data_IF_483032094501
#
_entry.id   IF_483032094501
#
_cell.length_a   1.000
_cell.length_b   1.000
_cell.length_c   1.000
_cell.angle_alpha   90.00
_cell.angle_beta   90.00
_cell.angle_gamma   90.00
#
_symmetry.space_group_name_H-M   'P 1'
#
loop_
_entity.id
_entity.type
_entity.pdbx_description
1 polymer ?
#
# COMPACT_ATOMS: atom_id res chain seq x y z
N UNK A 1 26.27 -7.13 2.42
CA UNK A 1 26.41 -5.84 1.37
C UNK A 1 26.87 -4.28 2.36
N UNK A 2 27.57 -3.36 1.45
CA UNK A 2 27.66 -2.23 1.69
C UNK A 2 26.16 -1.58 1.99
N UNK A 3 26.11 -1.19 3.34
CA UNK A 3 24.76 -0.14 2.78
C UNK A 3 24.66 0.56 2.14
N UNK A 4 25.24 0.96 1.42
CA UNK A 4 25.06 1.89 0.78
C UNK A 4 25.29 1.30 -1.05
N UNK A 5 25.15 0.04 -1.38
CA UNK A 5 24.85 -0.97 -2.41
C UNK A 5 23.26 -0.91 -1.89
N UNK A 6 23.01 -1.21 -0.83
CA UNK A 6 21.65 -1.91 -0.47
C UNK A 6 20.86 -0.76 -1.05
N UNK A 7 20.70 0.48 -0.21
CA UNK A 7 20.27 1.36 -1.27
C UNK A 7 19.95 1.92 -2.18
N UNK A 8 20.92 1.81 -2.88
CA UNK A 8 21.37 1.82 -4.56
C UNK A 8 20.31 1.03 -4.91
N UNK A 9 20.35 -0.12 -4.81
CA UNK A 9 19.81 -1.52 -5.26
C UNK A 9 18.32 -1.03 -5.03
N UNK A 10 17.62 -0.97 -3.80
CA UNK A 10 16.50 -0.54 -3.98
C UNK A 10 15.85 0.39 -4.43
N UNK A 11 16.71 1.62 -4.20
CA UNK A 11 16.03 2.72 -5.15
C UNK A 11 15.56 2.58 -6.83
N UNK A 12 16.86 1.98 -7.35
CA UNK A 12 17.01 1.57 -8.41
C UNK A 12 15.92 0.81 -9.12
N UNK A 13 15.29 -0.16 -7.57
CA UNK A 13 14.46 -1.17 -8.16
C UNK A 13 12.77 -0.80 -7.92
N UNK A 14 12.92 0.09 -7.46
CA UNK A 14 11.57 0.59 -7.20
C UNK A 14 11.24 1.99 -8.31
N UNK A 15 12.30 2.61 -8.87
CA UNK A 15 12.74 3.50 -10.06
C UNK A 15 11.99 2.73 -11.18
N UNK A 16 12.71 1.63 -11.67
CA UNK A 16 12.46 0.89 -12.44
C UNK A 16 10.53 0.31 -12.62
N UNK A 17 10.31 -0.28 -11.45
CA UNK A 17 9.38 -0.68 -10.86
C UNK A 17 8.08 0.24 -11.51
N UNK A 18 8.47 1.49 -10.74
CA UNK A 18 6.68 2.23 -11.27
C UNK A 18 7.08 2.44 -12.75
N UNK A 19 8.53 2.63 -13.12
CA UNK A 19 8.10 2.71 -14.93
C UNK A 19 7.32 1.71 -15.66
N UNK A 20 7.77 0.95 -15.45
CA UNK A 20 7.29 -0.48 -16.19
C UNK A 20 5.82 -0.56 -15.55
N UNK A 21 5.35 -0.14 -14.67
CA UNK A 21 3.98 -0.23 -13.91
C UNK A 21 3.40 0.98 -14.98
N UNK A 22 3.83 2.28 -14.89
CA UNK A 22 3.22 3.12 -15.71
C UNK A 22 3.11 3.43 -17.07
N UNK A 23 4.15 2.66 -17.66
CA UNK A 23 4.15 2.49 -19.32
C UNK A 23 2.98 1.57 -19.44
N UNK A 24 2.98 0.60 -18.70
CA UNK A 24 2.19 -0.58 -19.02
C UNK A 24 0.50 -0.31 -18.83
N UNK A 25 0.28 0.45 -17.90
CA UNK A 25 -1.13 1.20 -17.52
C UNK A 25 -1.46 2.06 -18.33
N UNK A 26 -0.57 2.50 -19.02
CA UNK A 26 -0.93 3.89 -19.50
C UNK A 26 -1.20 3.75 -20.83
N UNK A 27 -1.26 2.99 -21.83
CA UNK A 27 -1.31 2.91 -23.63
C UNK A 27 -2.90 3.43 -23.63
N UNK A 28 -3.77 2.65 -22.76
CA UNK A 28 -5.23 2.23 -22.78
C UNK A 28 -5.55 3.15 -21.36
N UNK A 29 -5.06 3.85 -21.00
CA UNK A 29 -5.72 4.91 -19.43
C UNK A 29 -6.56 5.94 -20.19
N UNK A 30 -6.05 6.45 -21.11
CA UNK A 30 -6.90 7.70 -21.71
C UNK A 30 -7.96 6.95 -22.67
N UNK A 31 -8.33 6.22 -23.13
CA UNK A 31 -9.74 5.26 -23.87
C UNK A 31 -10.65 4.78 -22.64
N UNK A 32 -9.62 4.07 -21.43
CA UNK A 32 -10.60 3.45 -20.81
C UNK A 32 -11.11 4.89 -19.82
N UNK A 33 -10.44 6.09 -19.46
CA UNK A 33 -11.25 6.88 -18.92
C UNK A 33 -11.92 8.11 -19.62
N UNK A 34 -12.15 7.79 -21.25
CA UNK A 34 -12.93 9.11 -21.80
C UNK A 34 -14.10 8.08 -22.13
N UNK A 35 -13.72 6.50 -22.89
CA UNK A 35 -14.89 5.84 -23.13
C UNK A 35 -15.51 5.12 -22.31
N UNK A 36 -17.19 5.66 -21.34
CA UNK A 36 -17.60 4.94 -20.75
C UNK A 36 -17.51 4.98 -19.30
N UNK A 37 -17.93 4.41 -17.97
CA UNK A 37 -18.17 4.59 -16.75
C UNK A 37 -16.75 4.53 -16.32
N UNK A 38 -15.54 5.20 -16.63
CA UNK A 38 -14.07 5.22 -16.50
C UNK A 38 -13.96 6.30 -15.42
N UNK A 39 -14.29 7.03 -15.23
CA UNK A 39 -14.25 8.16 -14.48
C UNK A 39 -14.61 7.61 -13.07
N UNK A 40 -15.67 7.22 -12.70
CA UNK A 40 -16.90 6.59 -12.10
C UNK A 40 -15.99 5.49 -11.22
N UNK A 41 -15.11 4.75 -12.12
CA UNK A 41 -14.36 3.85 -11.56
C UNK A 41 -13.12 4.56 -10.79
N UNK A 42 -12.39 4.97 -11.53
CA UNK A 42 -11.64 5.97 -10.86
C UNK A 42 -11.80 6.47 -9.44
N UNK A 43 -13.55 7.05 -9.07
CA UNK A 43 -13.80 7.72 -8.43
C UNK A 43 -13.96 6.73 -6.92
N UNK A 44 -14.38 5.63 -7.36
CA UNK A 44 -14.60 4.61 -6.33
C UNK A 44 -13.25 4.11 -6.03
N UNK A 45 -12.67 4.30 -6.82
CA UNK A 45 -11.06 3.38 -6.39
C UNK A 45 -10.64 4.24 -5.50
N UNK A 46 -10.62 5.67 -6.03
CA UNK A 46 -10.12 6.60 -4.73
C UNK A 46 -10.76 6.44 -3.70
N UNK A 47 -11.83 6.80 -3.48
CA UNK A 47 -12.62 6.70 -2.22
C UNK A 47 -12.16 5.30 -1.20
N UNK A 48 -12.18 3.86 -2.04
CA UNK A 48 -11.95 2.66 -1.32
C UNK A 48 -10.49 3.07 -0.90
N UNK A 49 -9.69 3.47 -1.44
CA UNK A 49 -8.29 3.41 -0.81
C UNK A 49 -8.08 4.59 0.13
N UNK A 50 -8.44 5.76 -0.29
CA UNK A 50 -8.29 6.87 0.28
C UNK A 50 -9.00 7.13 1.98
N UNK A 51 -10.38 6.82 1.68
CA UNK A 51 -11.17 7.00 2.79
C UNK A 51 -10.53 6.31 4.75
N UNK A 52 -10.37 4.25 3.57
CA UNK A 52 -9.64 3.44 4.89
C UNK A 52 -8.62 4.24 5.50
N UNK A 53 -7.73 4.88 4.72
CA UNK A 53 -5.96 5.20 5.00
C UNK A 53 -6.47 6.44 5.83
N UNK A 54 -7.00 7.68 5.64
CA UNK A 54 -7.61 8.70 6.25
C UNK A 54 -7.88 8.26 7.33
N UNK A 55 -9.18 7.04 7.84
CA UNK A 55 -9.75 7.63 8.49
C UNK A 55 -8.69 6.78 9.70
N UNK A 56 -7.93 5.09 9.23
CA UNK A 56 -7.36 4.28 10.31
C UNK A 56 -5.90 5.38 10.53
N UNK A 57 -5.30 6.06 9.50
CA UNK A 57 -4.01 7.35 9.76
C UNK A 57 -4.94 8.02 11.15
N UNK A 58 -5.79 8.74 10.87
CA UNK A 58 -6.31 9.40 11.61
C UNK A 58 -6.36 9.03 13.53
N UNK A 59 -7.14 7.82 13.24
CA UNK A 59 -7.53 7.00 14.55
C UNK A 59 -5.70 6.32 15.26
N UNK A 60 -5.12 6.06 14.75
CA UNK A 60 -4.09 6.11 15.59
C UNK A 60 -3.21 6.82 16.01
N UNK A 61 -3.49 8.07 15.22
CA UNK A 61 -2.75 9.25 15.83
C UNK A 61 -3.68 9.54 16.79
N UNK A 62 -5.11 9.51 17.11
CA UNK A 62 -5.14 10.10 18.27
C UNK A 62 -5.50 8.79 19.11
N UNK A 63 -6.28 7.86 18.66
CA UNK A 63 -6.29 6.56 19.35
C UNK A 63 -5.08 6.60 20.62
N UNK A 64 -4.13 5.66 19.87
CA UNK A 64 -2.82 5.40 20.03
C UNK A 64 -1.40 6.31 20.12
N UNK A 65 -1.57 7.49 19.95
CA UNK A 65 -0.87 8.24 20.04
C UNK A 65 0.24 7.52 19.13
N UNK A 66 0.70 7.19 18.22
CA UNK A 66 1.24 6.51 17.68
C UNK A 66 2.36 7.81 16.84
N UNK A 67 3.62 7.68 16.75
CA UNK A 67 4.84 8.40 15.91
C UNK A 67 4.61 8.42 14.37
N UNK A 68 5.01 9.23 13.81
CA UNK A 68 4.61 9.28 12.49
C UNK A 68 5.48 8.98 11.66
N UNK A 69 6.62 8.09 12.06
CA UNK A 69 7.59 6.71 11.02
C UNK A 69 6.85 5.44 11.50
N UNK A 70 6.28 4.92 12.50
CA UNK A 70 5.41 4.06 12.73
C UNK A 70 4.30 4.15 11.97
N UNK A 71 3.56 4.82 12.20
CA UNK A 71 2.32 5.30 11.47
C UNK A 71 2.41 5.30 10.26
N UNK A 72 3.51 5.57 9.41
CA UNK A 72 3.56 5.61 7.95
C UNK A 72 4.39 3.98 7.56
N UNK A 73 5.13 2.94 8.56
CA UNK A 73 5.37 1.51 8.45
C UNK A 73 4.12 1.30 8.35
N UNK A 74 3.23 1.63 9.84
CA UNK A 74 2.06 0.26 9.45
C UNK A 74 0.91 0.98 8.41
N UNK A 75 0.54 1.71 7.89
CA UNK A 75 -0.08 2.20 6.70
C UNK A 75 0.37 1.54 5.35
N UNK A 76 1.76 1.59 5.36
CA UNK A 76 2.87 1.24 4.02
C UNK A 76 2.52 -0.13 4.16
N UNK A 77 2.53 -0.93 5.37
CA UNK A 77 2.58 -2.57 5.52
C UNK A 77 0.90 -3.24 5.14
N UNK A 78 0.07 -2.33 5.58
CA UNK A 78 -1.38 -2.58 5.33
C UNK A 78 -1.63 -2.36 3.87
N UNK A 79 -0.92 -1.65 3.15
CA UNK A 79 -1.37 -1.66 2.11
C UNK A 79 -0.59 -1.85 0.92
N UNK A 80 0.59 -2.52 1.33
CA UNK A 80 1.67 -3.36 0.79
C UNK A 80 2.13 -2.75 -0.21
N UNK A 81 2.85 -1.83 0.51
CA UNK A 81 3.50 -0.88 -0.61
C UNK A 81 4.46 -0.39 -0.37
N UNK A 82 5.41 -1.28 -1.38
CA UNK A 82 7.01 -0.85 -0.40
C UNK A 82 7.84 0.60 -1.01
N UNK A 83 7.19 1.13 -2.32
CA UNK A 83 7.55 2.74 -2.64
C UNK A 83 7.07 3.65 -1.25
N UNK A 84 5.51 3.48 -0.01
CA UNK A 84 5.60 4.29 0.62
C UNK A 84 6.97 3.89 1.74
N UNK A 85 6.93 2.76 2.30
CA UNK A 85 7.93 2.35 3.40
C UNK A 85 9.11 2.96 2.58
N UNK A 86 9.37 2.75 1.74
CA UNK A 86 11.24 3.24 0.89
C UNK A 86 10.95 5.20 1.85
N UNK A 87 10.25 5.52 0.56
CA UNK A 87 9.50 7.18 1.37
C UNK A 87 9.72 7.58 3.00
N UNK A 88 8.96 6.70 3.50
CA UNK A 88 9.25 6.67 5.16
C UNK A 88 10.34 6.42 5.80
N UNK A 89 11.11 5.69 5.66
CA UNK A 89 12.87 5.28 5.51
C UNK A 89 13.85 6.55 5.26
N UNK A 90 13.39 7.28 3.87
CA UNK A 90 14.39 7.73 3.86
C UNK A 90 13.77 9.59 4.35
N UNK A 91 12.81 9.84 5.28
CA UNK A 91 12.58 10.57 5.91
C UNK A 91 13.42 10.76 7.38
N UNK A 92 13.20 9.03 7.74
CA UNK A 92 14.47 9.34 9.16
C UNK A 92 15.64 8.05 8.50
N UNK A 93 16.34 8.44 8.36
CA UNK A 93 17.03 6.70 7.80
C UNK A 93 17.85 6.20 8.89
N UNK A 94 18.31 6.94 10.28
CA UNK A 94 18.50 6.23 11.23
C UNK A 94 17.00 5.78 12.45
N UNK A 95 15.72 5.49 11.81
CA UNK A 95 14.95 4.77 12.84
C UNK A 95 14.28 4.17 12.28
N UNK A 96 14.80 2.88 12.18
CA UNK A 96 13.45 1.20 12.19
C UNK A 96 12.60 1.69 12.75
N UNK A 97 12.04 2.60 13.06
CA UNK A 97 10.99 2.69 13.28
C UNK A 97 9.20 2.10 12.36
N UNK A 98 9.30 2.71 11.25
CA UNK A 98 8.73 2.10 10.14
C UNK A 98 9.23 0.90 8.97
N UNK A 99 10.46 0.35 8.98
CA UNK A 99 10.74 -0.97 8.56
C UNK A 99 10.36 -1.97 9.75
N UNK A 100 10.43 -1.66 11.23
CA UNK A 100 9.89 -2.25 12.33
C UNK A 100 8.51 -2.62 11.94
N UNK A 101 7.59 -1.78 11.95
CA UNK A 101 6.30 -1.45 12.01
C UNK A 101 5.65 -2.08 10.96
N UNK A 102 6.12 -1.86 9.74
CA UNK A 102 5.90 -2.81 8.49
C UNK A 102 6.08 -4.17 8.73
N UNK A 103 6.91 -4.91 8.71
CA UNK A 103 7.35 -6.10 9.03
C UNK A 103 6.53 -6.72 10.02
N UNK A 104 5.48 -5.99 11.14
CA UNK A 104 5.01 -6.36 12.08
C UNK A 104 3.53 -6.73 11.71
N UNK A 105 3.17 -5.76 10.81
CA UNK A 105 1.15 -5.81 10.41
C UNK A 105 1.47 -6.37 8.57
N UNK A 106 2.46 -6.44 8.02
CA UNK A 106 2.56 -7.24 6.80
C UNK A 106 1.75 -8.66 6.90
N UNK A 107 2.78 -9.32 7.45
CA UNK A 107 2.30 -11.15 7.55
C UNK A 107 0.44 -10.93 7.87
N UNK A 108 0.32 -10.15 9.19
CA UNK A 108 -1.33 -10.56 9.52
C UNK A 108 -1.85 -10.00 8.18
N UNK A 109 -1.66 -8.78 7.19
CA UNK A 109 -2.48 -8.29 6.09
C UNK A 109 -2.91 -9.43 4.98
N UNK A 110 -1.34 -9.76 4.75
CA UNK A 110 -1.32 -10.89 3.70
C UNK A 110 -2.14 -12.06 4.23
N UNK A 111 -2.34 -12.74 5.22
CA UNK A 111 -2.81 -13.94 5.80
C UNK A 111 -4.15 -13.62 5.71
N UNK A 112 -4.86 -12.02 6.06
CA UNK A 112 -6.23 -12.01 6.05
C UNK A 112 -6.82 -11.59 4.51
N UNK A 113 -6.12 -11.20 3.60
CA UNK A 113 -6.48 -11.01 2.40
C UNK A 113 -6.03 -12.19 1.35
N UNK A 114 -5.82 -13.24 2.00
CA UNK A 114 -6.00 -14.93 1.07
C UNK A 114 -7.36 -15.53 1.98
N UNK A 115 -7.66 -15.61 3.33
CA UNK A 115 -8.63 -15.86 3.73
C UNK A 115 -9.99 -15.58 3.65
N UNK A 116 -9.82 -14.03 3.46
CA UNK A 116 -10.89 -13.21 3.83
C UNK A 116 -11.61 -13.59 2.14
N UNK A 117 -10.97 -13.62 1.16
CA UNK A 117 -11.91 -13.80 -0.65
C UNK A 117 -12.41 -15.29 -0.11
N UNK A 118 -11.71 -16.35 0.87
CA UNK A 118 -11.89 -17.74 0.43
C UNK A 118 -13.17 -17.76 1.16
N UNK A 119 -13.21 -17.04 2.71
CA UNK A 119 -14.53 -17.30 3.31
C UNK A 119 -15.65 -16.94 2.67
N UNK A 120 -15.70 -15.35 2.14
CA UNK A 120 -16.57 -14.79 1.34
C UNK A 120 -17.06 -15.81 0.26
N UNK A 121 -16.53 -16.48 -0.62
CA UNK A 121 -16.90 -17.84 -1.74
C UNK A 121 -17.24 -18.56 -1.01
N UNK A 122 -17.00 -19.14 0.33
CA UNK A 122 -17.84 -20.42 0.69
C UNK A 122 -18.62 -20.12 0.95
N UNK A 123 -19.13 -18.42 1.48
CA UNK A 123 -20.49 -18.25 2.40
C UNK A 123 -21.34 -17.85 1.71
N UNK A 124 -21.26 -17.44 0.12
CA UNK A 124 -21.78 -17.49 -0.64
C UNK A 124 -22.25 -18.33 -1.42
N UNK A 125 -21.44 -19.48 -1.24
CA UNK A 125 -21.65 -20.93 -2.22
C UNK A 125 -22.56 -21.44 -1.00
N UNK A 126 -23.16 -21.56 0.29
CA UNK A 126 -23.43 -22.13 1.01
C UNK A 126 -24.99 -21.33 1.45
N UNK A 127 -24.96 -20.00 0.55
CA UNK A 127 -26.19 -19.24 0.91
C UNK A 127 -27.17 -19.39 -0.30
N UNK A 128 -26.24 -19.72 -1.64
CA UNK A 128 -27.00 -20.22 -2.97
C UNK A 128 -27.64 -21.78 -3.31
#
# INVERSE_FOLDING_TARGET
MPPSANLALRELGIVLFLSVVGLKSGGDFIHTLVDGEGLSWIGYGALITAVPLITVGILARMLAKMNYLTMCGMLAGSMTDPPALAFANNLHPTSGAAALSYATVYPLVMFLRIITPQLLAVLFWSIG
#
